data_IF_645238009188
#
_entry.id   IF_645238009188
#
_cell.length_a   1.000
_cell.length_b   1.000
_cell.length_c   1.000
_cell.angle_alpha   90.00
_cell.angle_beta   90.00
_cell.angle_gamma   90.00
#
_symmetry.space_group_name_H-M   'P 1'
#
loop_
_entity.id
_entity.type
_entity.pdbx_description
1 polymer ?
#
# COMPACT_ATOMS: atom_id res chain seq x y z
N UNK A 1 -5.72 -11.22 13.21
CA UNK A 1 -5.51 -11.01 11.95
C UNK A 1 -4.08 -11.68 11.39
N UNK A 2 -4.15 -11.85 10.15
CA UNK A 2 -3.27 -12.93 9.56
C UNK A 2 -2.19 -12.27 8.60
N UNK A 3 -1.13 -12.76 8.15
CA UNK A 3 -0.37 -12.28 6.39
C UNK A 3 -1.16 -13.06 5.52
N UNK A 4 -1.33 -12.11 4.42
CA UNK A 4 -1.92 -12.70 3.66
C UNK A 4 -3.67 -13.22 3.10
N UNK A 5 -3.93 -13.05 4.49
CA UNK A 5 -5.51 -13.17 4.61
C UNK A 5 -6.42 -11.89 4.36
N UNK A 6 -7.09 -11.70 3.53
CA UNK A 6 -7.95 -10.35 3.93
C UNK A 6 -8.87 -10.00 4.65
N UNK A 7 -8.87 -8.84 5.79
CA UNK A 7 -9.58 -8.66 6.81
C UNK A 7 -10.12 -7.34 6.45
N UNK A 8 -11.42 -6.95 7.34
CA UNK A 8 -11.95 -5.62 7.50
C UNK A 8 -10.65 -4.43 8.23
N UNK A 9 -10.69 -3.62 7.67
CA UNK A 9 -9.21 -3.18 7.89
C UNK A 9 -10.04 -1.48 8.47
N UNK A 10 -11.29 -0.89 7.49
CA UNK A 10 -11.54 0.08 7.49
C UNK A 10 -12.97 -0.02 7.57
N UNK A 11 -13.94 0.77 8.27
CA UNK A 11 -14.99 0.80 7.88
C UNK A 11 -15.90 1.18 6.22
N UNK A 12 -16.98 2.02 6.17
CA UNK A 12 -17.48 2.56 4.94
C UNK A 12 -17.23 3.93 5.14
N UNK A 13 -17.24 4.39 6.09
CA UNK A 13 -17.12 6.01 6.91
C UNK A 13 -15.80 6.42 6.85
N UNK A 14 -15.02 5.23 7.59
CA UNK A 14 -13.25 5.77 7.49
C UNK A 14 -12.55 5.65 5.72
N UNK A 15 -12.94 4.80 4.90
CA UNK A 15 -13.56 5.17 3.33
C UNK A 15 -13.20 5.65 2.41
N UNK A 16 -14.75 6.38 2.96
CA UNK A 16 -15.19 8.18 2.03
C UNK A 16 -14.74 8.89 3.01
N UNK A 17 -14.24 8.96 4.54
CA UNK A 17 -13.36 9.94 5.05
C UNK A 17 -11.76 10.29 4.01
N UNK A 18 -11.19 8.84 3.80
CA UNK A 18 -9.83 8.83 2.60
C UNK A 18 -10.61 9.16 1.36
N UNK A 19 -11.64 8.92 0.83
CA UNK A 19 -12.05 9.25 -0.54
C UNK A 19 -12.25 10.81 -0.41
N UNK A 20 -12.71 11.38 0.36
CA UNK A 20 -13.14 12.87 0.50
C UNK A 20 -12.06 13.60 0.38
N UNK A 21 -11.04 13.61 1.85
CA UNK A 21 -9.90 13.62 1.75
C UNK A 21 -8.62 13.83 -0.01
N UNK A 22 -9.12 12.91 -0.60
CA UNK A 22 -8.20 13.01 -1.97
C UNK A 22 -8.82 13.99 -3.01
N UNK A 23 -10.59 14.06 -2.75
CA UNK A 23 -11.51 14.66 -3.84
C UNK A 23 -10.91 15.98 -4.17
N UNK A 24 -10.49 17.06 -3.24
CA UNK A 24 -9.67 18.41 -3.81
C UNK A 24 -8.51 18.14 -4.31
N UNK A 25 -8.06 17.71 -3.92
CA UNK A 25 -6.52 17.04 -4.34
C UNK A 25 -5.79 17.00 -5.36
N UNK A 26 -5.00 17.62 -6.06
CA UNK A 26 -3.84 17.10 -7.51
C UNK A 26 -3.52 16.17 -7.50
N UNK A 27 -4.10 15.15 -8.42
CA UNK A 27 -3.16 13.44 -8.42
C UNK A 27 -2.01 14.16 -9.10
N UNK A 28 -0.77 12.90 -8.47
CA UNK A 28 0.40 12.98 -9.46
C UNK A 28 0.58 11.77 -9.93
N UNK A 29 1.07 11.86 -11.28
CA UNK A 29 1.69 10.89 -12.08
C UNK A 29 2.52 10.27 -11.54
N UNK A 30 2.49 8.62 -10.94
CA UNK A 30 3.79 8.22 -10.72
C UNK A 30 3.99 7.27 -11.87
N UNK A 31 5.11 7.44 -12.32
CA UNK A 31 5.42 6.75 -13.90
C UNK A 31 6.82 5.98 -13.58
N UNK A 32 7.19 4.98 -14.26
CA UNK A 32 8.64 3.92 -14.18
C UNK A 32 8.22 2.65 -14.58
N UNK A 33 9.36 2.03 -15.10
CA UNK A 33 8.82 1.27 -16.00
C UNK A 33 8.38 -0.08 -15.75
N UNK A 34 7.63 -0.10 -14.36
CA UNK A 34 6.41 -1.03 -14.23
C UNK A 34 5.71 -0.56 -13.49
N UNK A 35 5.02 0.80 -13.09
CA UNK A 35 4.52 1.66 -12.69
C UNK A 35 3.56 2.95 -13.71
N UNK A 36 2.50 2.64 -13.80
CA UNK A 36 1.76 3.84 -14.77
C UNK A 36 0.40 3.98 -13.63
N UNK A 37 0.54 4.76 -12.99
CA UNK A 37 -1.02 5.11 -12.35
C UNK A 37 -0.76 6.82 -11.40
N UNK A 38 -2.03 7.13 -10.86
CA UNK A 38 -2.11 8.30 -10.81
C UNK A 38 -2.21 8.13 -8.78
N UNK A 39 -1.34 8.99 -7.90
CA UNK A 39 -1.13 8.98 -6.58
C UNK A 39 -1.52 10.30 -5.74
N UNK A 40 -1.76 10.28 -4.72
CA UNK A 40 -1.90 11.11 -3.52
C UNK A 40 -1.19 11.09 -2.28
N UNK A 41 -0.96 11.91 -1.49
CA UNK A 41 0.36 11.10 -0.27
C UNK A 41 -1.09 11.62 0.64
N UNK A 42 -1.62 10.73 1.25
CA UNK A 42 -2.52 11.24 2.66
C UNK A 42 -1.62 11.33 4.14
N UNK A 43 -1.82 12.98 4.24
CA UNK A 43 -1.06 13.56 5.25
C UNK A 43 -1.11 14.01 6.74
N UNK A 44 -2.90 13.17 6.32
CA UNK A 44 -3.92 13.38 7.92
C UNK A 44 -3.01 12.32 8.57
N UNK A 45 -2.77 12.33 9.69
CA UNK A 45 -1.84 11.52 11.00
C UNK A 45 -2.98 11.39 11.66
N UNK A 46 -4.25 11.36 11.51
CA UNK A 46 -5.32 11.23 12.79
C UNK A 46 -5.41 9.89 13.56
N UNK A 47 -5.15 8.87 12.05
CA UNK A 47 -5.36 7.16 12.18
C UNK A 47 -3.74 6.77 12.66
N UNK A 48 -2.83 7.43 12.55
CA UNK A 48 -1.56 6.82 12.42
C UNK A 48 -1.15 5.82 13.95
N UNK A 49 -1.79 6.48 14.94
CA UNK A 49 -1.10 5.63 15.96
C UNK A 49 -1.90 4.44 15.72
N UNK A 50 -3.50 4.09 15.94
CA UNK A 50 -3.96 3.20 15.38
C UNK A 50 -3.72 2.16 14.73
N UNK A 51 -3.08 2.31 13.49
CA UNK A 51 -2.86 1.30 12.80
C UNK A 51 -1.22 0.90 12.79
N UNK A 52 -0.41 1.59 13.32
CA UNK A 52 1.00 1.21 13.95
C UNK A 52 0.54 0.63 14.92
N UNK A 53 -0.02 0.41 16.25
CA UNK A 53 -0.79 -0.49 17.45
C UNK A 53 -0.87 -1.73 16.84
N UNK A 54 -2.10 -1.28 15.77
CA UNK A 54 -2.85 -2.97 14.86
C UNK A 54 -1.62 -3.44 14.78
N UNK A 55 -0.18 -2.84 13.89
CA UNK A 55 0.73 -3.61 12.72
C UNK A 55 1.32 -4.28 13.71
N UNK A 56 1.68 -3.89 14.59
CA UNK A 56 2.53 -4.37 16.24
C UNK A 56 2.27 -5.37 16.97
N UNK A 57 0.49 -5.62 16.57
CA UNK A 57 -0.22 -6.64 17.01
C UNK A 57 0.27 -8.04 16.35
N UNK A 58 1.15 -7.86 15.57
CA UNK A 58 1.61 -9.06 14.47
C UNK A 58 2.91 -9.45 14.91
N UNK A 59 3.42 -8.40 14.84
CA UNK A 59 4.61 -8.10 15.12
C UNK A 59 5.47 -7.04 15.93
N UNK A 60 5.79 -6.87 17.68
CA UNK A 60 6.30 -5.89 17.85
C UNK A 60 7.31 -5.51 17.30
N UNK A 61 7.63 -4.65 16.35
CA UNK A 61 9.10 -4.37 15.48
C UNK A 61 8.63 -3.01 14.94
N UNK A 62 6.92 -2.37 14.60
CA UNK A 62 7.00 -1.42 13.69
C UNK A 62 7.05 0.10 14.94
N UNK A 63 8.30 0.95 14.63
CA UNK A 63 8.20 2.18 14.83
C UNK A 63 7.67 2.96 14.49
N UNK A 64 7.47 3.12 13.17
CA UNK A 64 6.51 4.43 12.73
C UNK A 64 5.70 3.50 11.00
N UNK A 65 5.16 4.26 10.23
CA UNK A 65 4.45 4.34 9.08
C UNK A 65 5.04 4.94 8.28
N UNK A 66 5.56 4.98 6.86
CA UNK A 66 5.63 6.00 5.69
C UNK A 66 3.99 6.97 5.61
N UNK A 67 4.39 7.66 5.15
CA UNK A 67 3.21 8.83 4.74
C UNK A 67 2.24 7.96 3.98
N UNK A 68 1.13 7.70 4.18
CA UNK A 68 0.26 6.54 3.44
C UNK A 68 -0.17 6.67 1.75
N UNK A 69 -0.21 6.11 1.03
CA UNK A 69 -0.38 6.67 -0.23
C UNK A 69 -1.92 5.93 -0.77
N UNK A 70 -2.73 6.93 -1.67
CA UNK A 70 -3.88 6.67 -2.31
C UNK A 70 -3.15 6.61 -3.48
N UNK A 71 -3.86 5.39 -4.11
CA UNK A 71 -3.57 5.14 -5.53
C UNK A 71 -4.54 4.70 -6.11
N UNK A 72 -4.82 5.80 -7.72
CA UNK A 72 -5.85 5.54 -8.64
C UNK A 72 -5.45 5.05 -10.09
N UNK A 73 -6.12 3.68 -10.49
CA UNK A 73 -5.87 3.17 -11.40
C UNK A 73 -7.47 3.36 -12.95
N UNK A 74 -7.26 3.98 -13.58
CA UNK A 74 -8.20 4.19 -14.68
C UNK A 74 -7.73 2.98 -15.73
N UNK A 75 -8.69 2.45 -16.92
CA UNK A 75 -8.16 1.79 -18.05
C UNK A 75 -6.93 1.62 -18.36
N UNK A 76 -5.56 0.86 -18.83
CA UNK A 76 -4.59 1.21 -18.75
C UNK A 76 -3.87 1.58 -18.23
N UNK A 77 -3.82 2.19 -16.95
CA UNK A 77 -2.98 2.42 -15.74
C UNK A 77 -3.06 1.28 -14.93
N UNK A 78 -1.53 0.63 -14.80
CA UNK A 78 -1.54 -0.59 -14.06
C UNK A 78 -0.11 -0.29 -12.46
N UNK A 79 -0.11 -1.22 -12.15
CA UNK A 79 1.58 -1.36 -11.18
C UNK A 79 1.75 -2.73 -11.60
N UNK A 80 2.99 -3.38 -12.65
CA UNK A 80 3.55 -3.98 -12.71
C UNK A 80 4.09 -5.25 -11.55
N UNK A 81 4.99 -6.17 -11.56
CA UNK A 81 5.46 -6.92 -10.85
C UNK A 81 6.62 -5.72 -9.88
N UNK A 82 6.53 -5.79 -8.77
CA UNK A 82 7.34 -5.35 -8.09
C UNK A 82 7.70 -6.02 -6.45
N UNK A 83 8.74 -5.06 -5.55
CA UNK A 83 8.11 -5.39 -4.28
C UNK A 83 8.63 -3.92 -3.40
N UNK A 84 8.05 -4.33 -2.06
CA UNK A 84 8.72 -2.56 -1.37
C UNK A 84 9.29 -2.65 -0.63
N UNK A 85 10.43 -3.58 -0.50
CA UNK A 85 11.57 -3.98 0.07
C UNK A 85 12.30 -2.70 0.62
N UNK A 86 12.50 -1.33 -0.32
CA UNK A 86 13.29 -0.61 -0.34
C UNK A 86 13.26 0.08 0.74
N UNK A 87 14.16 0.38 1.39
CA UNK A 87 14.84 1.40 2.79
C UNK A 87 14.18 2.92 2.14
N UNK A 88 13.06 3.13 3.07
CA UNK A 88 12.50 4.77 2.86
C UNK A 88 13.44 5.45 3.65
N UNK A 89 13.90 4.63 4.51
CA UNK A 89 15.17 5.54 5.54
C UNK A 89 16.31 5.00 5.48
N UNK A 90 17.33 5.70 5.62
CA UNK A 90 18.54 5.02 5.90
C UNK A 90 18.71 4.15 7.26
N UNK A 91 17.86 4.30 8.11
CA UNK A 91 17.60 3.47 9.25
C UNK A 91 16.69 2.66 9.82
N UNK A 92 15.57 2.67 8.70
CA UNK A 92 14.25 2.21 9.05
C UNK A 92 14.49 1.41 7.43
N UNK A 93 13.59 0.33 7.36
CA UNK A 93 13.39 -0.34 5.93
C UNK A 93 11.94 -0.66 6.34
N UNK A 94 11.06 -0.86 5.23
CA UNK A 94 9.68 -1.43 5.37
C UNK A 94 9.50 -3.05 5.64
N UNK A 95 9.22 -2.86 6.67
CA UNK A 95 8.96 -4.30 7.13
C UNK A 95 7.35 -5.40 6.84
N UNK A 96 6.38 -4.22 6.37
CA UNK A 96 5.07 -4.49 6.47
C UNK A 96 4.49 -3.67 5.32
N UNK A 97 3.44 -4.06 4.29
CA UNK A 97 3.13 -3.59 3.33
C UNK A 97 1.67 -3.83 3.46
N UNK A 98 0.34 -2.98 4.11
CA UNK A 98 -0.47 -2.91 4.17
C UNK A 98 -1.35 -2.59 2.71
N UNK A 99 -2.00 -3.43 1.86
CA UNK A 99 -2.96 -2.61 0.81
C UNK A 99 -4.66 -2.70 1.17
N UNK A 100 -5.20 -2.22 1.37
CA UNK A 100 -6.64 -1.67 1.21
C UNK A 100 -7.38 -1.26 0.17
N UNK A 101 -8.32 -2.08 -0.28
CA UNK A 101 -9.33 -1.41 -1.13
C UNK A 101 -10.48 0.01 -0.85
N UNK A 102 -10.41 0.47 -1.84
CA UNK A 102 -11.25 2.17 -1.01
C UNK A 102 -12.32 1.74 -2.05
N UNK A 103 -11.85 1.45 -3.42
CA UNK A 103 -12.78 1.67 -4.39
C UNK A 103 -12.50 0.55 -5.61
N UNK A 104 -13.32 -0.46 -6.06
CA UNK A 104 -13.32 -1.53 -6.51
C UNK A 104 -13.60 -1.45 -8.64
N UNK A 105 -13.33 -1.62 -9.36
CA UNK A 105 -13.34 -1.43 -10.43
C UNK A 105 -13.31 -2.82 -11.62
N UNK A 106 -14.41 -2.88 -12.32
CA UNK A 106 -13.94 -4.33 -13.11
C UNK A 106 -13.16 -4.86 -13.61
N UNK A 107 -12.42 -6.10 -13.78
CA UNK A 107 -11.08 -6.70 -14.13
C UNK A 107 -9.64 -6.17 -13.53
N UNK A 108 -10.14 -5.20 -11.86
CA UNK A 108 -8.74 -4.60 -11.58
C UNK A 108 -8.38 -5.68 -10.00
N UNK A 109 -7.46 -5.99 -10.13
CA UNK A 109 -7.42 -6.74 -8.67
C UNK A 109 -5.60 -6.41 -7.85
N UNK A 110 -5.54 -6.50 -6.91
CA UNK A 110 -4.66 -7.05 -6.40
C UNK A 110 -4.23 -8.26 -6.42
N UNK A 111 -2.73 -8.75 -6.43
CA UNK A 111 -2.01 -10.02 -6.66
C UNK A 111 -0.76 -9.85 -5.95
N UNK A 112 -0.34 -11.37 -5.55
CA UNK A 112 0.95 -11.36 -4.71
C UNK A 112 1.00 -12.59 -5.99
N UNK A 113 2.44 -12.68 -5.98
CA UNK A 113 3.23 -14.25 -6.96
C UNK A 113 3.06 -15.02 -6.03
N UNK A 114 3.39 -15.18 -4.77
CA UNK A 114 3.43 -16.65 -4.17
C UNK A 114 2.11 -16.90 -2.93
N UNK A 115 1.27 -16.18 -3.42
CA UNK A 115 -0.01 -15.94 -2.61
C UNK A 115 -0.95 -15.66 -3.65
N UNK A 116 -1.99 -16.50 -3.12
CA UNK A 116 -3.83 -16.77 -3.79
C UNK A 116 -4.02 -15.48 -3.15
N UNK A 117 -4.21 -14.24 -3.63
CA UNK A 117 -5.13 -13.15 -2.96
C UNK A 117 -6.52 -13.01 -3.28
N UNK A 118 -7.65 -13.67 -2.20
CA UNK A 118 -8.95 -13.19 -2.80
C UNK A 118 -8.98 -11.44 -2.91
N UNK A 119 -9.90 -11.31 -3.81
CA UNK A 119 -10.10 -9.97 -4.80
C UNK A 119 -10.70 -9.34 -3.58
N UNK A 120 -10.06 -8.12 -2.79
CA UNK A 120 -10.61 -7.50 -1.91
C UNK A 120 -11.79 -6.64 -2.01
N UNK A 121 -12.36 -6.78 -1.18
CA UNK A 121 -13.67 -5.43 -1.31
C UNK A 121 -13.89 -4.34 -0.32
N UNK A 122 -14.59 -3.03 -0.71
CA UNK A 122 -13.95 -2.06 0.16
C UNK A 122 -14.22 -1.65 1.52
N UNK A 123 -12.88 -1.19 1.76
CA UNK A 123 -12.91 -1.31 3.47
C UNK A 123 -11.50 -2.45 3.63
N UNK A 124 -11.99 -3.41 3.02
CA UNK A 124 -10.86 -4.86 3.02
C UNK A 124 -9.18 -4.35 2.56
N UNK A 125 -8.45 -5.18 3.41
CA UNK A 125 -7.04 -5.15 3.11
C UNK A 125 -6.01 -6.66 3.59
N UNK A 126 -4.90 -6.46 2.87
CA UNK A 126 -3.96 -7.87 3.14
C UNK A 126 -2.84 -7.58 3.58
N UNK A 127 -2.15 -7.84 4.58
CA UNK A 127 -1.12 -7.38 4.77
C UNK A 127 0.16 -8.36 4.63
N UNK A 128 1.24 -8.12 3.74
CA UNK A 128 2.17 -8.95 3.40
C UNK A 128 3.76 -8.25 4.12
N UNK A 129 4.26 -9.36 3.98
CA UNK A 129 6.01 -8.49 3.62
C UNK A 129 6.50 -7.73 3.16
N UNK A 130 6.99 -6.53 2.79
CA UNK A 130 6.93 -5.63 2.32
C UNK A 130 8.33 -6.34 0.86
N UNK A 131 9.41 -7.29 1.26
CA UNK A 131 10.47 -7.37 -0.19
C UNK A 131 9.50 -8.90 -0.73
N UNK A 132 8.13 -9.07 -0.29
CA UNK A 132 7.37 -9.98 -1.58
C UNK A 132 6.99 -8.89 -2.66
N UNK A 133 6.70 -10.12 -4.10
CA UNK A 133 6.23 -9.30 -5.34
C UNK A 133 4.95 -9.34 -5.77
N UNK A 134 4.52 -8.51 -5.80
CA UNK A 134 3.29 -8.05 -6.33
C UNK A 134 2.87 -6.92 -6.87
N UNK A 135 1.29 -6.68 -7.51
CA UNK A 135 1.06 -6.30 -8.51
C UNK A 135 -0.27 -5.63 -8.59
N UNK A 136 -0.79 -4.42 -9.13
CA UNK A 136 -2.11 -3.93 -9.16
C UNK A 136 -2.37 -4.22 -10.36
N UNK A 137 -3.36 -4.92 -11.39
CA UNK A 137 -3.72 -5.16 -12.29
C UNK A 137 -4.62 -3.69 -13.00
N UNK A 138 -4.52 -3.46 -14.12
CA UNK A 138 -5.39 -2.67 -14.69
C UNK A 138 -6.74 -2.65 -14.52
N UNK A 139 -7.59 -1.91 -14.46
CA UNK A 139 -9.35 -1.70 -14.89
C UNK A 139 -9.87 -2.23 -16.01
N UNK A 140 -10.71 -2.66 -16.14
CA UNK A 140 -11.75 -2.43 -17.86
C UNK A 140 -12.36 -1.27 -17.71
N UNK A 141 -12.85 -0.85 -16.75
CA UNK A 141 -13.82 -0.26 -16.80
C UNK A 141 -13.71 0.63 -15.51
N UNK A 142 -13.84 2.13 -15.64
CA UNK A 142 -14.23 2.87 -14.38
C UNK A 142 -12.52 2.97 -13.34
N UNK A 143 -12.50 3.53 -12.22
CA UNK A 143 -11.39 3.71 -11.91
C UNK A 143 -11.21 2.60 -10.34
N UNK A 144 -10.38 2.12 -10.72
CA UNK A 144 -9.90 1.34 -8.67
C UNK A 144 -9.31 2.32 -8.18
N UNK A 145 -9.38 2.61 -6.64
CA UNK A 145 -8.27 3.00 -5.80
C UNK A 145 -7.88 2.18 -4.45
N UNK A 146 -6.76 2.42 -4.52
CA UNK A 146 -6.22 1.45 -2.92
C UNK A 146 -5.51 2.49 -1.85
N UNK A 147 -5.33 1.85 -1.12
CA UNK A 147 -4.85 3.05 0.33
C UNK A 147 -3.92 2.07 0.47
N UNK A 148 -2.18 2.17 0.73
CA UNK A 148 -1.06 1.74 1.03
C UNK A 148 -0.71 2.29 2.43
N UNK A 149 -0.12 1.42 3.32
CA UNK A 149 0.68 1.76 4.24
C UNK A 149 1.49 1.04 4.20
N UNK A 150 3.14 1.40 4.71
CA UNK A 150 4.36 0.67 4.76
C UNK A 150 4.92 0.87 6.07
N UNK A 151 4.51 -0.03 6.95
CA UNK A 151 4.75 -0.09 8.18
C UNK A 151 6.52 -0.44 8.09
N UNK A 152 7.17 0.53 8.78
CA UNK A 152 8.75 0.59 9.37
C UNK A 152 8.69 0.33 10.31
N UNK A 153 10.25 -0.82 10.38
CA UNK A 153 10.92 -0.92 11.53
C UNK A 153 12.31 -0.48 11.26
N UNK A 154 13.36 -0.72 12.83
CA UNK A 154 14.90 -0.26 12.63
C UNK A 154 15.78 -1.28 12.17
N UNK A 155 16.40 -0.95 10.90
CA UNK A 155 17.47 -1.61 10.58
C UNK A 155 18.20 -2.09 11.35
N UNK A 156 18.74 -3.63 12.09
CA UNK A 156 18.86 -3.94 12.74
C UNK A 156 20.55 -4.71 12.78
N UNK A 157 20.52 -4.27 11.04
CA UNK A 157 22.08 -4.95 10.26
C UNK A 157 21.91 -3.54 9.57
N UNK A 158 22.76 -3.21 10.36
CA UNK A 158 23.43 -1.36 10.18
C UNK A 158 24.67 -1.68 8.91
N UNK A 159 24.47 -2.19 8.12
CA UNK A 159 24.83 -2.57 6.76
C UNK A 159 24.66 -1.71 5.24
N UNK A 160 25.59 -0.39 5.09
CA UNK A 160 25.05 0.43 3.98
C UNK A 160 24.39 -0.60 2.84
N UNK A 161 23.31 -0.28 2.03
CA UNK A 161 23.29 -0.89 0.99
C UNK A 161 24.11 -0.58 -0.48
N UNK A 162 24.61 -1.52 -0.77
CA UNK A 162 25.29 -1.52 -2.15
C UNK A 162 24.60 -0.17 -2.79
N UNK A 163 25.18 0.52 -3.25
CA UNK A 163 25.39 2.09 -3.85
C UNK A 163 24.54 1.18 -5.36
N UNK A 164 23.33 1.41 -5.68
CA UNK A 164 22.29 1.50 -6.76
C UNK A 164 23.59 2.88 -7.83
N UNK A 165 23.91 2.88 -8.49
CA UNK A 165 23.95 3.58 -9.58
C UNK A 165 22.72 4.12 -9.78
N UNK A 166 21.98 5.24 -9.89
CA UNK A 166 21.67 5.68 -10.84
C UNK A 166 21.30 5.91 -12.21
#
# INVERSE_FOLDING_TARGET
>A
MKLYEPFQFLTADECEEILDYARDKQTKDAENPVRQNRIIWYEDSKHWQKWIDMLNSIEPVIDWIQTPQISFYKPGEEYGWHNDGWPAHRTHIRHFTLTCELQSAPGACFEMKEHNITPLQKGQAVIFRSPEEHRATSPIEGERISFTIWAMSKNKNKQPFPNQQR
#
